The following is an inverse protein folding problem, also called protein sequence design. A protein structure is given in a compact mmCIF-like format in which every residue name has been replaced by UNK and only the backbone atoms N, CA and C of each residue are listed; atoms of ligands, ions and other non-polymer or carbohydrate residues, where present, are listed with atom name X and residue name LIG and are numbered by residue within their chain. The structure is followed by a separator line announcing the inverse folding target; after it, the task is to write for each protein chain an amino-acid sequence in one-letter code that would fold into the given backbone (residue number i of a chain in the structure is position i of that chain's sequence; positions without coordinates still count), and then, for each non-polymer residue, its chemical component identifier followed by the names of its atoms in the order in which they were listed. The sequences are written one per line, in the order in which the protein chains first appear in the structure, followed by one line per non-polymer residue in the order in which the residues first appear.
data_IF_802267673356
#
_entry.id   IF_802267673356
#
_cell.length_a   1.000
_cell.length_b   1.000
_cell.length_c   1.000
_cell.angle_alpha   90.00
_cell.angle_beta   90.00
_cell.angle_gamma   90.00
#
_symmetry.space_group_name_H-M   'P 1'
#
loop_
_entity.id
_entity.type
_entity.pdbx_description
1 polymer ?
#
# COMPACT_ATOMS: atom_id res chain seq x y z
N UNK A 1 15.08 -15.73 0.56
CA UNK A 1 13.85 -16.69 0.64
C UNK A 1 12.93 -16.48 0.66
N UNK A 2 12.06 -17.18 -0.14
CA UNK A 2 10.45 -16.64 -0.71
C UNK A 2 9.79 -17.33 0.52
N UNK A 3 9.96 -18.03 1.53
CA UNK A 3 9.04 -18.37 2.05
C UNK A 3 8.83 -17.86 3.01
N UNK A 4 9.30 -16.91 3.48
CA UNK A 4 8.71 -15.44 4.91
C UNK A 4 7.91 -14.81 3.89
N UNK A 5 8.12 -14.91 2.68
CA UNK A 5 7.37 -13.60 2.07
C UNK A 5 6.16 -14.55 2.19
N UNK A 6 5.78 -15.37 1.91
CA UNK A 6 4.58 -15.72 1.16
C UNK A 6 3.98 -15.77 2.60
N UNK A 7 4.57 -16.43 3.78
CA UNK A 7 3.61 -16.68 4.98
C UNK A 7 3.11 -15.06 5.32
N UNK A 8 3.61 -14.26 5.23
CA UNK A 8 3.96 -13.09 5.83
C UNK A 8 2.72 -11.89 4.96
N UNK A 9 2.66 -12.14 3.68
CA UNK A 9 1.39 -11.69 2.79
C UNK A 9 0.21 -12.64 3.19
N UNK A 10 0.46 -13.88 3.71
CA UNK A 10 -0.70 -14.30 3.52
C UNK A 10 -1.80 -14.05 4.83
N UNK A 11 -0.41 -14.29 6.03
CA UNK A 11 -1.26 -13.62 6.93
C UNK A 11 -1.84 -12.17 7.17
N UNK A 12 -1.10 -11.26 6.56
CA UNK A 12 -1.46 -10.15 6.37
C UNK A 12 -2.65 -10.13 5.64
N UNK A 13 -3.11 -10.38 4.37
CA UNK A 13 -4.30 -10.38 3.93
C UNK A 13 -5.64 -11.48 4.97
N UNK A 14 -5.12 -11.92 6.01
CA UNK A 14 -5.91 -12.56 6.74
C UNK A 14 -6.66 -11.81 7.94
N UNK A 15 -5.80 -10.95 8.08
CA UNK A 15 -5.60 -10.05 9.57
C UNK A 15 -5.93 -8.54 9.02
N UNK A 16 -6.72 -8.32 8.11
CA UNK A 16 -6.97 -6.74 7.69
C UNK A 16 -6.87 -6.03 8.93
N UNK A 17 -7.00 -4.95 9.14
CA UNK A 17 -7.49 -3.89 10.18
C UNK A 17 -8.92 -2.94 9.68
N UNK A 18 -9.62 -2.77 10.22
CA UNK A 18 -10.68 -2.22 10.20
C UNK A 18 -10.86 -0.86 8.87
N UNK A 19 -9.55 -0.21 8.59
CA UNK A 19 -9.81 0.65 7.94
C UNK A 19 -8.98 0.18 6.46
N UNK A 20 -7.83 -0.69 6.55
CA UNK A 20 -7.47 -2.09 5.43
C UNK A 20 -8.87 -2.67 5.14
N UNK A 21 -9.44 -3.19 5.50
CA UNK A 21 -10.57 -3.90 4.95
C UNK A 21 -11.66 -2.14 4.39
N UNK A 22 -12.18 -1.44 5.20
CA UNK A 22 -12.70 -0.44 4.37
C UNK A 22 -12.40 0.18 2.77
N UNK A 23 -11.44 0.31 3.06
CA UNK A 23 -10.66 0.32 1.71
C UNK A 23 -10.66 -0.53 0.28
N UNK A 24 -10.12 -2.13 1.11
CA UNK A 24 -10.15 -2.75 0.25
C UNK A 24 -11.56 -2.99 -0.76
N UNK A 25 -12.84 -2.96 0.22
CA UNK A 25 -13.89 -3.29 -0.36
C UNK A 25 -14.09 -2.32 -1.36
N UNK A 26 -13.79 -0.87 -1.61
CA UNK A 26 -13.83 0.13 -2.43
C UNK A 26 -12.93 0.10 -3.65
N UNK A 27 -11.60 -0.84 -3.69
CA UNK A 27 -10.65 -0.64 -4.71
C UNK A 27 -10.51 -2.54 -5.28
N UNK A 28 -11.07 -3.42 -4.53
CA UNK A 28 -11.31 -4.74 -4.90
C UNK A 28 -12.52 -4.40 -6.18
N UNK A 29 -12.32 -5.84 -7.22
CA UNK A 29 -13.09 -5.69 -8.37
C UNK A 29 -13.07 -4.59 -9.38
N UNK A 30 -11.91 -4.26 -9.46
CA UNK A 30 -11.54 -3.27 -10.36
C UNK A 30 -12.77 -1.83 -10.58
N UNK A 31 -13.07 -1.78 -9.27
CA UNK A 31 -14.07 -0.23 -9.09
C UNK A 31 -13.55 0.94 -9.04
N UNK A 32 -12.50 0.86 -9.47
CA UNK A 32 -11.56 2.24 -9.09
C UNK A 32 -11.15 2.15 -10.41
N UNK A 33 -11.54 3.02 -11.57
CA UNK A 33 -11.14 3.40 -12.69
C UNK A 33 -11.27 2.32 -13.85
N UNK A 34 -11.44 0.84 -13.06
CA UNK A 34 -11.73 0.13 -13.56
C UNK A 34 -10.13 -0.63 -13.99
N UNK A 35 -9.49 -0.60 -12.67
CA UNK A 35 -7.66 -0.81 -12.62
C UNK A 35 -8.13 -1.63 -11.19
N UNK A 36 -7.17 -2.62 -11.23
CA UNK A 36 -7.10 -4.02 -10.49
C UNK A 36 -6.05 -3.66 -9.61
N UNK A 37 -6.56 -3.63 -8.25
CA UNK A 37 -5.54 -3.40 -7.01
C UNK A 37 -5.47 -5.00 -6.63
N UNK A 38 -4.18 -4.44 -5.82
CA UNK A 38 -4.68 -6.19 -5.19
C UNK A 38 -3.61 -5.79 -3.74
N UNK A 39 -3.81 -6.66 -2.89
CA UNK A 39 -3.83 -6.23 -1.51
C UNK A 39 -2.46 -6.59 -0.64
N UNK A 40 -2.13 -5.79 0.38
CA UNK A 40 -0.87 -6.75 0.83
C UNK A 40 0.17 -7.08 -0.25
N UNK A 41 1.00 -6.43 -1.32
CA UNK A 41 1.72 -6.70 -2.06
C UNK A 41 3.28 -6.56 -1.84
N UNK A 42 4.23 -7.93 -1.68
CA UNK A 42 5.34 -8.05 -1.13
C UNK A 42 6.01 -7.41 -2.87
N UNK A 43 7.06 -5.97 -1.92
CA UNK A 43 8.31 -5.59 -3.30
C UNK A 43 9.15 -5.57 -2.72
N UNK A 44 9.79 -6.65 -3.64
CA UNK A 44 11.26 -6.70 -3.08
C UNK A 44 12.37 -5.93 -4.16
N UNK A 45 13.37 -5.77 -2.73
CA UNK A 45 15.01 -4.88 -3.56
C UNK A 45 15.74 -4.91 -2.82
N UNK A 46 16.89 -4.60 -3.20
CA UNK A 46 18.24 -5.12 -2.84
C UNK A 46 18.71 -3.85 -1.88
N UNK A 47 19.31 -4.18 -1.11
CA UNK A 47 20.32 -3.31 0.14
C UNK A 47 21.17 -4.05 0.54
N UNK A 48 22.40 -2.59 0.33
CA UNK A 48 23.38 -3.75 0.23
C UNK A 48 24.11 -5.03 0.11
N UNK A 49 23.03 -5.29 -1.36
CA UNK A 49 23.77 -6.73 -1.88
C UNK A 49 22.70 -7.55 -0.86
N UNK A 50 22.13 -7.24 0.13
CA UNK A 50 21.17 -8.54 0.75
C UNK A 50 19.89 -8.27 0.10
N UNK A 51 18.82 -9.29 0.13
CA UNK A 51 17.71 -8.63 -0.74
C UNK A 51 17.02 -8.26 0.63
N UNK A 52 15.53 -7.68 0.30
CA UNK A 52 14.61 -7.36 1.48
C UNK A 52 13.63 -7.11 0.80
N UNK A 53 12.11 -7.27 1.49
CA UNK A 53 11.08 -6.93 0.70
C UNK A 53 10.47 -6.04 1.85
N UNK A 54 9.30 -5.39 1.42
CA UNK A 54 8.46 -4.52 2.09
C UNK A 54 7.00 -4.94 1.05
N UNK A 55 5.87 -4.67 2.30
CA UNK A 55 5.01 -4.72 1.85
C UNK A 55 3.98 -3.66 1.48
N UNK A 56 3.52 -3.37 0.20
CA UNK A 56 2.64 -2.51 0.04
C UNK A 56 1.13 -2.85 0.84
N UNK A 57 0.27 -1.70 1.47
CA UNK A 57 -1.27 -1.91 2.15
C UNK A 57 -1.68 -2.11 0.74
N UNK A 58 -1.49 -1.24 -0.56
CA UNK A 58 -2.65 -2.18 -2.19
C UNK A 58 -1.24 -1.61 -2.93
N UNK A 59 -1.82 -2.27 -4.04
CA UNK A 59 -0.84 -2.16 -5.15
C UNK A 59 -1.84 -2.28 -6.61
N UNK A 60 -1.08 -1.21 -7.50
CA UNK A 60 -1.69 -1.10 -8.59
C UNK A 60 -0.35 -1.86 -10.03
N UNK A 61 -0.52 -2.51 -10.64
CA UNK A 61 0.33 -2.84 -11.28
C UNK A 61 0.83 -2.29 -12.45
N UNK A 62 -0.63 -1.59 -13.16
CA UNK A 62 -0.78 -0.96 -14.52
C UNK A 62 -0.54 0.48 -14.32
N UNK A 63 -0.21 0.52 -13.25
CA UNK A 63 0.27 2.51 -12.94
C UNK A 63 1.35 2.34 -12.10
N UNK A 64 1.91 1.34 -11.65
CA UNK A 64 3.05 1.06 -10.72
C UNK A 64 2.72 1.89 -9.29
N UNK A 65 1.31 2.15 -8.62
CA UNK A 65 1.16 2.74 -7.85
C UNK A 65 0.56 2.29 -6.68
N UNK A 66 1.29 2.48 -5.01
CA UNK A 66 1.03 1.95 -4.20
C UNK A 66 0.09 2.46 -3.22
N UNK A 67 -0.84 2.52 -2.51
CA UNK A 67 -1.30 2.89 -1.29
C UNK A 67 -1.25 2.95 -0.27
N UNK A 68 -0.85 3.63 0.89
CA UNK A 68 -0.61 2.88 2.33
C UNK A 68 -1.60 3.43 2.68
N UNK A 69 -1.86 3.12 4.22
CA UNK A 69 -2.91 3.45 5.12
C UNK A 69 -1.85 3.38 6.35
N UNK A 70 -1.73 4.82 7.13
CA UNK A 70 -0.66 5.07 8.41
C UNK A 70 -1.37 5.20 9.62
N UNK A 71 -1.38 4.35 10.16
CA UNK A 71 -1.44 4.09 11.44
C UNK A 71 -0.76 5.33 12.30
N UNK A 72 -1.38 5.15 13.68
CA UNK A 72 -1.10 6.21 14.76
C UNK A 72 0.20 6.38 15.44
N UNK A 73 1.39 5.34 14.61
CA UNK A 73 2.83 5.27 15.30
C UNK A 73 3.68 5.80 14.56
N UNK A 74 3.50 6.69 13.83
CA UNK A 74 4.26 7.71 13.23
C UNK A 74 5.84 8.09 13.45
N UNK A 75 5.93 8.75 14.85
CA UNK A 75 6.80 9.16 14.95
C UNK A 75 8.13 8.33 15.62
N UNK A 76 7.95 7.30 15.83
CA UNK A 76 8.79 6.16 16.08
C UNK A 76 9.11 5.74 14.43
N UNK A 77 8.64 5.77 13.55
CA UNK A 77 9.08 5.06 12.51
C UNK A 77 9.55 6.20 10.64
N UNK A 78 9.76 6.82 11.59
CA UNK A 78 10.24 8.25 10.25
C UNK A 78 11.27 7.84 9.51
N UNK A 79 12.05 7.25 9.93
CA UNK A 79 13.60 7.38 9.55
C UNK A 79 13.12 6.04 8.32
N UNK A 80 12.88 5.30 9.26
CA UNK A 80 12.29 3.49 8.45
C UNK A 80 11.05 3.66 7.49
N UNK A 81 9.92 4.92 7.60
CA UNK A 81 9.24 5.22 6.11
C UNK A 81 9.75 5.61 5.51
N UNK A 82 10.93 6.81 5.66
CA UNK A 82 12.02 7.91 4.51
C UNK A 82 12.25 6.26 3.71
N UNK A 83 12.85 5.69 4.31
CA UNK A 83 13.93 4.73 3.35
C UNK A 83 12.80 3.68 2.88
N UNK A 84 11.83 3.16 3.45
CA UNK A 84 10.68 2.88 2.45
C UNK A 84 10.19 3.23 1.43
N UNK A 85 10.18 4.90 1.34
CA UNK A 85 10.01 5.64 0.40
C UNK A 85 10.68 5.86 -0.72
N UNK A 86 12.02 5.82 -0.29
CA UNK A 86 13.24 5.81 -1.36
C UNK A 86 13.47 4.81 -2.24
N UNK A 87 13.13 3.43 -1.16
CA UNK A 87 13.05 2.24 -1.99
C UNK A 87 12.05 1.99 -3.08
N UNK A 88 10.98 2.79 -2.82
CA UNK A 88 9.77 2.43 -3.56
C UNK A 88 9.61 3.49 -5.02
N UNK A 89 10.30 4.67 -4.59
CA UNK A 89 10.48 5.55 -5.52
C UNK A 89 11.75 5.08 -6.68
N UNK A 90 12.74 4.74 -5.84
CA UNK A 90 13.85 3.68 -6.60
C UNK A 90 13.48 2.80 -7.85
N UNK A 91 12.11 2.17 -7.89
CA UNK A 91 11.75 1.16 -8.24
C UNK A 91 10.76 1.94 -9.72
N UNK A 92 10.38 3.17 -9.22
CA UNK A 92 9.44 4.00 -10.57
C UNK A 92 7.96 3.73 -9.66
N UNK A 93 7.91 3.82 -8.60
CA UNK A 93 6.93 3.15 -7.51
C UNK A 93 5.59 4.56 -6.94
N UNK A 94 4.78 5.06 -7.97
CA UNK A 94 3.95 6.25 -6.92
C UNK A 94 3.28 5.91 -5.78
N UNK A 95 3.46 6.68 -4.76
CA UNK A 95 2.81 6.10 -3.34
C UNK A 95 1.38 7.15 -2.92
N UNK A 96 0.67 6.90 -2.51
CA UNK A 96 -0.11 7.67 -2.47
C UNK A 96 -0.73 7.09 -0.95
N UNK A 97 -0.80 8.13 0.39
CA UNK A 97 -0.80 8.15 1.79
C UNK A 97 -1.88 8.29 2.57
N UNK A 98 -2.53 7.46 3.31
CA UNK A 98 -3.65 8.05 3.63
C UNK A 98 -3.74 7.59 5.32
N UNK A 99 -4.42 8.72 6.26
CA UNK A 99 -4.05 7.78 7.65
C UNK A 99 -5.63 7.45 8.07
N UNK A 100 -5.26 6.12 9.09
CA UNK A 100 -6.74 5.50 9.92
C UNK A 100 -8.15 6.60 9.39
N UNK A 101 -8.03 8.04 10.18
CA UNK A 101 -8.98 8.92 10.59
C UNK A 101 -9.21 9.01 9.33
N UNK A 102 -8.56 9.13 8.15
CA UNK A 102 -9.34 9.61 6.69
C UNK A 102 -9.96 8.53 6.34
N UNK A 103 -9.39 7.42 6.61
CA UNK A 103 -10.41 6.09 5.93
C UNK A 103 -11.86 5.97 6.73
N UNK A 104 -11.77 6.30 7.87
CA UNK A 104 -12.64 6.04 8.85
C UNK A 104 -13.61 7.01 8.63
N UNK A 105 -12.97 8.19 8.81
CA UNK A 105 -14.13 9.31 8.49
C UNK A 105 -15.07 10.43 7.27
N UNK A 106 -14.12 9.74 6.45
CA UNK A 106 -13.97 10.79 4.72
C UNK A 106 -13.56 9.81 3.99
N UNK A 107 -14.27 8.98 3.96
CA UNK A 107 -13.79 7.54 2.83
C UNK A 107 -13.97 8.18 1.23
N UNK A 108 -15.49 9.34 0.99
CA UNK A 108 -15.80 9.33 -0.21
C UNK A 108 -14.46 10.49 -0.85
N UNK A 109 -13.26 11.34 0.08
CA UNK A 109 -12.62 12.08 -0.15
C UNK A 109 -11.51 11.33 -0.42
N UNK A 110 -11.21 10.48 0.19
CA UNK A 110 -10.09 9.44 -0.11
C UNK A 110 -10.17 9.25 -1.78
N UNK A 111 -11.43 8.08 -1.90
CA UNK A 111 -11.48 7.86 -3.21
C UNK A 111 -11.16 8.67 -4.20
N UNK A 112 -12.01 9.92 -4.17
CA UNK A 112 -12.00 11.19 -5.05
C UNK A 112 -10.41 11.19 -5.50
N UNK A 113 -9.35 11.26 -4.03
CA UNK A 113 -7.90 11.67 -4.16
C UNK A 113 -7.80 10.68 -4.86
N UNK A 114 -7.86 9.20 -4.51
CA UNK A 114 -7.09 8.38 -5.66
C UNK A 114 -7.56 8.50 -7.23
N UNK A 115 -9.27 8.75 -7.42
CA UNK A 115 -9.31 8.95 -8.67
C UNK A 115 -8.49 9.88 -9.69
N UNK A 116 -8.41 11.24 -9.09
CA UNK A 116 -7.29 11.97 -9.59
C UNK A 116 -5.91 12.20 -9.46
N UNK A 117 -5.67 10.93 -8.71
CA UNK A 117 -4.08 10.44 -8.88
C UNK A 117 -3.75 9.33 -10.21
N UNK A 118 -5.07 8.51 -10.03
CA UNK A 118 -4.44 7.77 -11.12
C UNK A 118 -5.46 8.03 -12.71
N UNK A 119 -6.01 9.01 -12.37
CA UNK A 119 -6.30 9.78 -13.99
C UNK A 119 -7.48 8.90 -14.90
N UNK A 120 -8.56 8.75 -13.86
CA UNK A 120 -9.77 8.33 -14.15
C UNK A 120 -10.39 8.26 -15.94
#
# INVERSE_FOLDING_TARGET
MSYPIKQVVRQLRKNLTVPEKILWDRLRNRRICGKKFVRQYPIIFNYFGNQRFLTADFYCHQIKSAIEIDGSIHERRKEYDNNREKAMKALGIKILRFSNKEILENILEVLKKIELAISC
#
